data_IF_034873581179
#
_entry.id   IF_034873581179
#
_cell.length_a   1.000
_cell.length_b   1.000
_cell.length_c   1.000
_cell.angle_alpha   90.00
_cell.angle_beta   90.00
_cell.angle_gamma   90.00
#
_symmetry.space_group_name_H-M   'P 1'
#
loop_
_entity.id
_entity.type
_entity.pdbx_description
1 polymer ?
#
# COMPACT_ATOMS: atom_id res chain seq x y z
N UNK A 1 17.59 3.12 -18.19
CA UNK A 1 17.16 3.87 -16.84
C UNK A 1 17.85 3.51 -15.29
N UNK A 2 18.72 4.30 -14.92
CA UNK A 2 19.57 4.18 -13.94
C UNK A 2 20.21 5.00 -12.80
N UNK A 3 20.57 5.93 -13.74
CA UNK A 3 20.89 7.39 -13.03
C UNK A 3 19.85 8.11 -12.69
N UNK A 4 19.06 8.12 -12.84
CA UNK A 4 17.53 8.56 -12.03
C UNK A 4 17.04 8.16 -10.98
N UNK A 5 17.25 6.84 -10.96
CA UNK A 5 17.11 6.17 -9.42
C UNK A 5 17.39 6.63 -8.04
N UNK A 6 18.91 6.42 -8.30
CA UNK A 6 19.63 7.10 -6.94
C UNK A 6 19.53 8.55 -7.04
N UNK A 7 19.51 9.61 -7.92
CA UNK A 7 18.87 10.73 -7.35
C UNK A 7 17.57 10.54 -6.70
N UNK A 8 16.95 9.96 -6.64
CA UNK A 8 15.45 10.04 -6.73
C UNK A 8 15.53 10.05 -4.98
N UNK A 9 16.30 8.14 -4.87
CA UNK A 9 16.32 7.64 -3.79
C UNK A 9 17.23 8.92 -2.67
N UNK A 10 18.52 9.04 -3.35
CA UNK A 10 19.25 10.07 -2.53
C UNK A 10 18.45 11.18 -1.99
N UNK A 11 17.54 11.92 -2.37
CA UNK A 11 16.27 12.84 -2.47
C UNK A 11 15.24 12.50 -1.05
N UNK A 12 14.80 11.07 -1.66
CA UNK A 12 13.84 10.76 -0.71
C UNK A 12 14.10 10.28 0.40
N UNK A 13 15.02 9.96 1.08
CA UNK A 13 15.60 9.21 2.27
C UNK A 13 15.39 10.51 3.28
N UNK A 14 16.09 11.63 3.40
CA UNK A 14 15.88 12.71 4.38
C UNK A 14 14.22 13.25 4.38
N UNK A 15 13.57 13.39 3.06
CA UNK A 15 12.01 14.02 3.46
C UNK A 15 11.32 12.85 4.18
N UNK A 16 11.39 11.04 3.36
CA UNK A 16 10.54 10.32 4.45
C UNK A 16 10.94 10.11 6.19
N UNK A 17 12.42 10.53 6.21
CA UNK A 17 12.94 10.53 7.75
C UNK A 17 11.99 12.01 8.63
N UNK A 18 12.18 12.83 7.57
CA UNK A 18 11.66 14.12 8.42
C UNK A 18 9.94 13.93 8.38
N UNK A 19 9.10 13.82 7.41
CA UNK A 19 7.73 14.14 7.16
C UNK A 19 6.97 12.54 8.07
N UNK A 20 7.51 11.21 7.77
CA UNK A 20 6.90 10.15 8.57
C UNK A 20 7.17 9.79 10.43
N UNK A 21 6.02 10.06 11.11
CA UNK A 21 5.80 10.13 12.19
C UNK A 21 5.65 8.32 12.54
N UNK A 22 5.87 8.32 13.66
CA UNK A 22 5.22 6.85 13.80
C UNK A 22 3.84 6.15 13.36
N UNK A 23 3.04 6.78 13.64
CA UNK A 23 1.64 6.71 13.29
C UNK A 23 2.35 6.47 11.63
N UNK A 24 2.48 7.06 10.49
CA UNK A 24 2.48 6.94 9.74
C UNK A 24 3.11 5.87 8.99
N UNK A 25 4.68 5.01 9.88
CA UNK A 25 5.19 3.85 9.29
C UNK A 25 4.09 2.75 9.99
N UNK A 26 3.87 2.79 11.21
CA UNK A 26 2.54 1.86 11.36
C UNK A 26 1.51 1.21 10.46
N UNK A 27 0.71 2.67 10.01
CA UNK A 27 0.03 2.67 8.77
C UNK A 27 0.81 2.38 7.66
N UNK A 28 1.70 2.27 7.18
CA UNK A 28 2.59 1.91 5.94
C UNK A 28 3.04 0.31 5.89
N UNK A 29 2.98 -0.65 7.30
CA UNK A 29 2.72 -1.70 7.66
C UNK A 29 1.94 -2.19 7.80
N UNK A 30 0.20 -2.32 8.04
CA UNK A 30 -0.88 -2.64 8.26
C UNK A 30 -1.00 -2.83 6.76
N UNK A 31 -0.91 -1.43 5.61
CA UNK A 31 -1.08 -1.45 4.38
C UNK A 31 -0.19 -3.05 3.47
N UNK A 32 0.87 -2.48 3.83
CA UNK A 32 1.72 -4.02 3.20
C UNK A 32 1.95 -5.20 3.33
N UNK A 33 1.18 -5.31 4.39
CA UNK A 33 0.20 -6.96 4.50
C UNK A 33 -0.44 -7.54 4.46
N UNK A 34 -1.92 -6.13 3.78
CA UNK A 34 -2.56 -6.49 3.16
C UNK A 34 -3.14 -6.15 1.11
N UNK A 35 -1.42 -5.29 1.02
CA UNK A 35 -1.31 -5.13 -0.33
C UNK A 35 -0.53 -6.33 -0.82
N UNK A 36 -0.98 -7.91 -1.20
CA UNK A 36 -0.60 -8.74 -2.12
C UNK A 36 -1.41 -8.56 -3.39
N UNK A 37 -1.19 -7.90 -4.37
CA UNK A 37 -1.63 -8.27 -5.93
C UNK A 37 -0.54 -7.05 -6.64
N UNK A 38 0.73 -8.00 -7.30
CA UNK A 38 0.82 -6.98 -8.20
C UNK A 38 0.25 -6.84 -9.87
N UNK A 39 0.28 -6.21 -10.30
CA UNK A 39 -0.27 -5.96 -11.69
C UNK A 39 -0.01 -6.72 -12.33
N UNK A 40 0.67 -7.69 -12.49
CA UNK A 40 1.04 -8.69 -13.27
C UNK A 40 0.08 -9.69 -13.17
N UNK A 41 -0.03 -10.04 -11.92
CA UNK A 41 -1.24 -11.07 -11.22
C UNK A 41 -2.67 -11.02 -11.22
N UNK A 42 -3.15 -9.50 -11.54
CA UNK A 42 -4.08 -9.15 -11.88
C UNK A 42 -4.65 -8.87 -13.58
N UNK A 43 -3.50 -8.85 -14.47
CA UNK A 43 -4.06 -9.06 -15.98
C UNK A 43 -3.54 -10.87 -16.47
N UNK A 44 -3.13 -11.49 -15.38
CA UNK A 44 -2.91 -13.35 -15.71
C UNK A 44 -4.64 -13.65 -14.96
N UNK A 45 -5.09 -13.18 -14.07
CA UNK A 45 -6.71 -13.53 -13.16
C UNK A 45 -7.70 -12.95 -14.60
N UNK A 46 -7.60 -11.77 -15.15
CA UNK A 46 -8.84 -11.57 -16.27
C UNK A 46 -8.17 -11.94 -17.08
N UNK A 47 -7.32 -12.85 -17.64
CA UNK A 47 -7.13 -13.51 -18.99
C UNK A 47 -7.47 -14.86 -18.74
N UNK A 48 -7.33 -15.48 -17.70
CA UNK A 48 -7.95 -16.94 -16.98
C UNK A 48 -9.45 -16.96 -17.24
N UNK A 49 -10.33 -16.01 -16.13
CA UNK A 49 -11.05 -16.04 -15.84
C UNK A 49 -12.28 -15.62 -16.96
N UNK A 50 -11.49 -14.98 -18.02
CA UNK A 50 -12.34 -13.90 -19.06
C UNK A 50 -13.85 -12.95 -18.32
N UNK A 51 -13.50 -12.58 -17.26
CA UNK A 51 -14.33 -12.00 -16.28
C UNK A 51 -14.01 -10.74 -15.47
N UNK A 52 -13.58 -9.53 -16.16
CA UNK A 52 -13.37 -8.22 -15.40
C UNK A 52 -13.99 -8.08 -14.12
N UNK A 53 -15.25 -8.48 -14.02
CA UNK A 53 -15.67 -7.95 -13.13
C UNK A 53 -15.32 -8.79 -11.68
N UNK A 54 -15.55 -9.93 -11.60
CA UNK A 54 -14.89 -11.18 -11.09
C UNK A 54 -13.57 -10.72 -10.65
N UNK A 55 -12.75 -10.47 -11.09
CA UNK A 55 -11.18 -9.99 -11.15
C UNK A 55 -11.23 -8.86 -10.15
N UNK A 56 -12.08 -7.58 -10.65
CA UNK A 56 -12.27 -6.23 -9.93
C UNK A 56 -12.77 -6.43 -8.78
N UNK A 57 -13.90 -7.32 -8.46
CA UNK A 57 -14.47 -7.05 -7.22
C UNK A 57 -13.62 -7.78 -5.85
N UNK A 58 -12.26 -9.13 -6.49
CA UNK A 58 -11.43 -9.42 -6.10
C UNK A 58 -10.68 -8.66 -5.26
N UNK A 59 -9.72 -7.95 -6.11
CA UNK A 59 -8.87 -6.76 -6.03
C UNK A 59 -9.62 -5.92 -5.30
N UNK A 60 -10.65 -5.52 -5.59
CA UNK A 60 -11.45 -4.33 -4.79
C UNK A 60 -11.66 -4.80 -2.86
N UNK A 61 -11.76 -5.71 -3.04
CA UNK A 61 -12.34 -6.55 -1.58
C UNK A 61 -11.07 -6.67 -0.73
N UNK A 62 -9.92 -6.81 -1.37
CA UNK A 62 -8.45 -6.92 -0.61
C UNK A 62 -8.23 -5.33 -0.65
N UNK A 63 -8.33 -4.65 -0.97
CA UNK A 63 -8.11 -2.80 -1.00
C UNK A 63 -8.98 -1.86 0.06
N UNK A 64 -9.82 -2.68 -0.08
CA UNK A 64 -10.89 -1.86 1.01
C UNK A 64 -10.94 -2.53 2.06
N UNK A 65 -10.48 -4.24 2.58
CA UNK A 65 -10.38 -4.33 3.97
C UNK A 65 -8.70 -3.66 4.58
N UNK A 66 -8.07 -3.56 3.18
CA UNK A 66 -6.49 -2.80 3.55
C UNK A 66 -6.65 -1.59 4.20
N UNK A 67 -7.45 -1.10 3.52
CA UNK A 67 -7.93 0.65 3.85
C UNK A 67 -8.55 0.78 5.23
N UNK A 68 -9.41 -0.25 5.40
CA UNK A 68 -10.09 -0.46 6.61
C UNK A 68 -9.23 -0.83 8.20
N UNK A 69 -7.97 -1.47 7.15
CA UNK A 69 -7.30 -1.96 8.37
C UNK A 69 -6.24 -0.52 8.75
N UNK A 70 -5.85 0.05 8.03
CA UNK A 70 -4.92 1.27 7.78
C UNK A 70 -5.69 2.68 8.83
N UNK A 71 -6.67 2.78 8.29
CA UNK A 71 -7.59 3.65 9.23
C UNK A 71 -7.57 3.40 10.44
N UNK A 72 -8.16 1.87 10.95
CA UNK A 72 -8.30 1.87 12.33
C UNK A 72 -6.71 2.11 12.76
N UNK A 73 -5.71 1.16 12.48
CA UNK A 73 -4.12 1.60 13.04
C UNK A 73 -3.63 2.88 13.17
N UNK A 74 -4.30 3.92 12.04
CA UNK A 74 -3.80 5.25 11.99
C UNK A 74 -4.51 5.81 13.31
N UNK A 75 -5.86 5.76 13.36
CA UNK A 75 -6.87 6.30 14.65
C UNK A 75 -6.29 5.62 16.13
N UNK A 76 -5.99 4.26 16.26
CA UNK A 76 -5.22 3.62 17.44
C UNK A 76 -4.14 4.05 17.77
N UNK A 77 -3.56 4.33 16.67
CA UNK A 77 -2.02 5.10 17.04
C UNK A 77 -1.90 6.46 17.62
N UNK A 78 -2.81 7.43 16.77
CA UNK A 78 -3.10 8.98 17.44
C UNK A 78 -3.55 8.66 18.50
N UNK A 79 -4.82 7.50 19.27
CA UNK A 79 -5.39 7.78 20.04
C UNK A 79 -4.57 7.01 21.40
N UNK A 80 -3.28 6.33 21.04
CA UNK A 80 -2.19 5.59 21.87
C UNK A 80 -0.91 6.46 21.88
N UNK A 81 -0.78 7.35 20.73
CA UNK A 81 0.11 8.68 21.03
C UNK A 81 -0.05 9.87 21.28
N UNK A 82 -1.12 10.22 21.32
CA UNK A 82 -2.13 11.63 22.35
C UNK A 82 -2.10 11.45 23.32
#
# INVERSE_FOLDING_TARGET
>A
VSGSEEVVESALVPIVHGNWGLPTALAFIAWYIYAPMCMATLAVIKRETKSTKQTAIITGYLFALAYFFAFVVYHVALGVVG
#
